data_IF_806222303152
#
_entry.id   IF_806222303152
#
_cell.length_a   1.000
_cell.length_b   1.000
_cell.length_c   1.000
_cell.angle_alpha   90.00
_cell.angle_beta   90.00
_cell.angle_gamma   90.00
#
_symmetry.space_group_name_H-M   'P 1'
#
loop_
_entity.id
_entity.type
_entity.pdbx_description
1 polymer ?
#
# COMPACT_ATOMS: atom_id res chain seq x y z
N UNK A 1 -13.13 -9.78 -25.50
CA UNK A 1 -14.11 -8.50 -24.85
C UNK A 1 -14.85 -8.39 -23.88
N UNK A 2 -14.18 -7.88 -22.55
CA UNK A 2 -14.90 -7.43 -21.58
C UNK A 2 -15.94 -6.20 -21.92
N UNK A 3 -17.27 -6.40 -21.98
CA UNK A 3 -18.11 -5.47 -21.99
C UNK A 3 -18.20 -4.74 -20.79
N UNK A 4 -18.09 -3.62 -20.27
CA UNK A 4 -18.57 -2.92 -19.30
C UNK A 4 -19.54 -2.46 -19.47
N UNK A 5 -20.56 -2.84 -18.75
CA UNK A 5 -22.15 -2.87 -18.41
C UNK A 5 -22.10 -0.95 -18.08
N UNK A 6 -21.21 -0.25 -17.67
CA UNK A 6 -21.13 0.77 -16.68
C UNK A 6 -19.87 2.00 -17.06
N UNK A 7 -20.34 3.10 -17.12
CA UNK A 7 -18.79 3.72 -17.39
C UNK A 7 -18.44 3.82 -15.89
N UNK A 8 -19.14 3.19 -14.71
CA UNK A 8 -18.22 3.19 -13.46
C UNK A 8 -17.64 1.31 -13.65
N UNK A 9 -17.64 0.89 -14.20
CA UNK A 9 -17.16 -0.30 -14.31
C UNK A 9 -15.57 -0.18 -14.94
N UNK A 10 -16.10 0.92 -16.20
CA UNK A 10 -14.58 0.95 -16.88
C UNK A 10 -13.52 1.63 -15.74
N UNK A 11 -14.42 2.60 -15.27
CA UNK A 11 -13.47 3.19 -14.28
C UNK A 11 -12.97 2.43 -13.20
N UNK A 12 -13.42 1.52 -12.74
CA UNK A 12 -12.63 0.46 -11.76
C UNK A 12 -11.53 -0.28 -12.24
N UNK A 13 -12.31 -0.65 -13.34
CA UNK A 13 -11.20 -1.59 -14.18
C UNK A 13 -9.93 -0.87 -14.60
N UNK A 14 -10.02 0.62 -15.18
CA UNK A 14 -8.73 1.22 -15.35
C UNK A 14 -8.43 1.27 -14.28
N UNK A 15 -8.45 1.84 -12.81
CA UNK A 15 -7.84 1.79 -12.07
C UNK A 15 -7.11 0.92 -11.37
N UNK A 16 -7.91 -0.46 -11.58
CA UNK A 16 -7.02 -1.89 -11.29
C UNK A 16 -6.07 -1.88 -12.00
N UNK A 17 -5.74 -1.88 -13.30
CA UNK A 17 -4.99 -2.15 -14.41
C UNK A 17 -3.85 -0.79 -14.03
N UNK A 18 -3.65 0.01 -13.93
CA UNK A 18 -2.73 0.83 -13.17
C UNK A 18 -2.26 0.44 -12.05
N UNK A 19 -3.49 0.31 -11.08
CA UNK A 19 -2.54 -0.51 -9.45
C UNK A 19 -1.69 -1.63 -10.14
N UNK A 20 -2.10 -2.78 -11.03
CA UNK A 20 -1.41 -3.87 -11.78
C UNK A 20 0.04 -3.12 -12.06
N UNK A 21 0.08 -2.23 -12.98
CA UNK A 21 1.07 -2.17 -13.57
C UNK A 21 1.81 -0.64 -12.66
N UNK A 22 1.32 -0.45 -11.85
CA UNK A 22 2.34 -0.03 -10.48
C UNK A 22 2.67 -1.03 -9.79
N UNK A 23 2.03 -2.04 -9.09
CA UNK A 23 2.30 -2.60 -8.31
C UNK A 23 3.56 -3.25 -9.46
N UNK A 24 3.45 -3.92 -10.48
CA UNK A 24 4.53 -4.70 -11.16
C UNK A 24 6.35 -3.83 -11.27
N UNK A 25 6.16 -2.17 -11.31
CA UNK A 25 7.24 -1.25 -11.37
C UNK A 25 7.87 -1.31 -9.60
N UNK A 26 6.75 -1.51 -8.91
CA UNK A 26 7.25 -1.56 -7.30
C UNK A 26 8.32 -2.90 -6.99
N UNK A 27 7.69 -4.21 -7.71
CA UNK A 27 8.25 -5.19 -7.89
C UNK A 27 9.77 -5.32 -8.32
N UNK A 28 9.73 -4.67 -9.44
CA UNK A 28 11.12 -4.29 -9.99
C UNK A 28 12.17 -3.25 -9.06
N UNK A 29 11.52 -2.45 -8.38
CA UNK A 29 12.64 -1.33 -8.00
C UNK A 29 12.91 -2.26 -6.29
N UNK A 30 11.79 -3.01 -6.42
CA UNK A 30 12.24 -3.80 -4.80
C UNK A 30 13.11 -4.63 -4.49
N UNK A 31 13.14 -5.51 -5.76
CA UNK A 31 14.59 -6.82 -6.02
C UNK A 31 15.63 -5.24 -6.11
N UNK A 32 16.00 -3.99 -7.00
CA UNK A 32 17.16 -2.94 -6.29
C UNK A 32 17.31 -2.86 -5.16
N UNK A 33 16.69 -2.91 -3.96
CA UNK A 33 16.77 -2.25 -2.44
C UNK A 33 17.69 -2.97 -1.96
N UNK A 34 18.93 -2.09 -1.50
CA UNK A 34 19.86 -2.50 -0.72
C UNK A 34 19.29 -3.51 0.44
N UNK A 35 20.65 -4.46 0.78
CA UNK A 35 20.13 -5.16 1.95
C UNK A 35 21.05 -4.55 3.19
N UNK A 36 20.26 -4.80 4.34
CA UNK A 36 20.85 -4.20 5.31
C UNK A 36 19.67 -3.36 6.04
N UNK A 37 20.29 -2.61 7.24
CA UNK A 37 19.44 -1.81 8.16
C UNK A 37 18.31 -0.76 7.48
N UNK A 38 19.06 -0.31 6.55
CA UNK A 38 18.49 1.00 5.97
C UNK A 38 16.81 0.40 4.59
N UNK A 39 17.28 -0.95 4.47
CA UNK A 39 16.12 -1.42 3.47
C UNK A 39 14.34 -1.55 4.04
N UNK A 40 14.01 -1.16 5.09
CA UNK A 40 13.17 -0.61 5.70
C UNK A 40 12.47 0.74 5.29
N UNK A 41 13.26 1.67 5.73
CA UNK A 41 13.17 2.90 5.30
C UNK A 41 13.00 3.09 4.42
N UNK A 42 14.12 2.11 2.94
CA UNK A 42 13.82 2.48 1.42
C UNK A 42 12.69 1.82 1.08
N UNK A 43 12.04 0.64 1.80
CA UNK A 43 10.72 -0.07 1.47
C UNK A 43 9.69 1.22 1.96
N UNK A 44 9.41 1.73 2.72
CA UNK A 44 8.58 2.81 3.10
C UNK A 44 8.72 4.12 2.26
N UNK A 45 9.65 4.24 1.61
CA UNK A 45 9.92 5.56 0.79
C UNK A 45 9.01 5.03 -0.52
N UNK A 46 9.49 3.71 -0.93
CA UNK A 46 8.53 3.65 -2.53
C UNK A 46 7.08 3.41 -2.01
N UNK A 47 6.79 2.90 -0.85
CA UNK A 47 5.51 2.77 -0.55
C UNK A 47 4.68 4.31 -0.27
N UNK A 48 5.41 5.25 0.09
CA UNK A 48 5.06 6.73 0.14
C UNK A 48 5.04 7.16 -1.28
N UNK A 49 5.92 7.17 -2.19
CA UNK A 49 5.37 6.90 -3.46
C UNK A 49 3.79 6.64 -4.24
N UNK A 50 3.76 5.88 -3.58
CA UNK A 50 2.38 5.26 -3.78
C UNK A 50 0.84 5.66 -3.59
N UNK A 51 1.11 6.40 -2.13
CA UNK A 51 0.72 6.99 -1.58
C UNK A 51 -0.01 9.17 -2.14
N UNK A 52 1.41 9.00 -2.84
CA UNK A 52 1.54 10.52 -3.14
C UNK A 52 1.41 10.73 -4.49
N UNK A 53 1.13 9.87 -5.03
CA UNK A 53 0.41 9.66 -6.50
C UNK A 53 -0.73 10.18 -7.46
N UNK A 54 -0.99 10.43 -8.49
CA UNK A 54 -2.15 10.03 -8.96
C UNK A 54 -3.04 9.52 -8.84
N UNK A 55 -2.74 7.63 -9.12
CA UNK A 55 -3.31 6.59 -8.78
C UNK A 55 -4.14 6.46 -7.60
N UNK A 56 -3.40 7.22 -6.15
CA UNK A 56 -4.16 7.33 -5.06
C UNK A 56 -5.52 8.11 -5.22
N UNK A 57 -5.26 9.14 -5.47
CA UNK A 57 -5.92 10.31 -5.39
C UNK A 57 -7.45 9.55 -6.27
N UNK A 58 -7.18 9.05 -7.71
CA UNK A 58 -8.43 8.23 -8.10
C UNK A 58 -9.19 7.46 -7.70
N UNK A 59 -8.18 6.80 -6.37
CA UNK A 59 -8.67 5.67 -5.86
C UNK A 59 -9.80 6.27 -4.55
N UNK A 60 -9.35 7.45 -4.35
CA UNK A 60 -10.04 8.17 -3.06
C UNK A 60 -11.33 8.84 -3.83
N UNK A 61 -11.32 9.54 -4.79
CA UNK A 61 -12.74 9.73 -5.68
C UNK A 61 -13.31 8.60 -5.44
N UNK A 62 -13.28 7.22 -5.69
CA UNK A 62 -13.49 5.87 -6.29
C UNK A 62 -14.32 5.76 -4.95
N UNK A 63 -13.57 5.37 -3.71
CA UNK A 63 -13.93 5.24 -2.11
C UNK A 63 -15.17 6.51 -1.67
N UNK A 64 -14.87 7.69 -2.05
CA UNK A 64 -15.85 8.58 -1.96
C UNK A 64 -17.48 8.31 -2.55
N UNK A 65 -17.48 7.89 -3.74
CA UNK A 65 -18.41 7.75 -4.49
C UNK A 65 -19.06 6.34 -4.26
N UNK A 66 -18.41 5.39 -3.85
CA UNK A 66 -19.12 4.23 -3.05
C UNK A 66 -19.18 3.95 -1.63
N UNK A 67 -19.63 5.69 -0.97
CA UNK A 67 -20.17 5.75 0.00
C UNK A 67 -21.44 5.83 -0.14
N UNK A 68 -22.20 6.20 -1.00
CA UNK A 68 -23.19 6.18 -1.59
C UNK A 68 -24.06 4.96 -2.86
N UNK A 69 -23.13 4.66 -3.12
CA UNK A 69 -23.39 3.59 -4.24
C UNK A 69 -22.53 2.15 -4.06
N UNK A 70 -23.46 1.73 -3.92
CA UNK A 70 -23.43 -0.07 -3.78
C UNK A 70 -23.14 -1.10 -4.37
N UNK A 71 -23.57 -0.99 -5.37
CA UNK A 71 -22.90 -1.50 -7.24
C UNK A 71 -21.28 -0.58 -7.63
N UNK A 72 -20.87 -0.20 -7.09
CA UNK A 72 -19.51 0.40 -6.95
C UNK A 72 -19.42 0.08 -5.97
N UNK A 73 -19.14 0.02 -4.67
CA UNK A 73 -18.86 -0.53 -3.65
C UNK A 73 -18.22 -1.98 -3.57
N UNK A 74 -19.70 -3.16 -4.16
CA UNK A 74 -18.83 -4.42 -4.48
C UNK A 74 -17.96 -3.96 -5.60
N UNK A 75 -17.96 -3.79 -6.89
CA UNK A 75 -17.03 -3.84 -7.62
C UNK A 75 -15.51 -3.89 -6.93
N UNK A 76 -15.84 -2.37 -6.28
CA UNK A 76 -14.53 -1.95 -5.59
C UNK A 76 -13.76 -3.24 -4.57
N UNK A 77 -14.28 -3.94 -3.91
CA UNK A 77 -13.87 -4.46 -2.97
C UNK A 77 -13.70 -6.20 -3.64
N UNK A 78 -14.24 -6.50 -5.16
CA UNK A 78 -14.18 -7.55 -5.69
C UNK A 78 -12.80 -7.12 -6.43
N UNK A 79 -12.65 -6.15 -6.98
CA UNK A 79 -11.27 -5.47 -7.23
C UNK A 79 -10.27 -5.63 -6.40
N UNK A 80 -10.11 -5.66 -5.04
CA UNK A 80 -9.26 -5.06 -4.11
C UNK A 80 -9.04 -6.48 -3.55
N UNK A 81 -9.96 -7.37 -3.65
CA UNK A 81 -9.81 -9.44 -3.74
C UNK A 81 -8.87 -9.81 -4.31
N UNK A 82 -8.90 -9.48 -5.46
CA UNK A 82 -8.34 -10.01 -6.70
C UNK A 82 -7.09 -9.06 -6.77
N UNK A 83 -6.23 -8.35 -5.95
CA UNK A 83 -5.61 -7.60 -5.95
C UNK A 83 -4.46 -8.27 -4.51
N UNK A 84 -4.92 -8.69 -3.52
CA UNK A 84 -4.48 -8.83 -2.28
C UNK A 84 -3.42 -9.86 -2.26
N UNK A 85 -3.21 -10.81 -2.87
CA UNK A 85 -2.43 -11.96 -3.59
C UNK A 85 -1.29 -11.13 -3.62
N UNK A 86 -1.41 -10.39 -4.88
CA UNK A 86 -0.34 -9.68 -5.01
C UNK A 86 0.69 -8.52 -4.26
N UNK A 87 -0.69 -7.60 -3.28
CA UNK A 87 -0.15 -6.89 -2.63
C UNK A 87 1.06 -7.49 -1.66
N UNK A 88 0.43 -9.22 -0.78
CA UNK A 88 1.04 -9.16 0.04
C UNK A 88 2.50 -9.94 -0.41
N UNK A 89 2.58 -10.97 -1.22
CA UNK A 89 4.04 -11.19 -2.11
C UNK A 89 4.65 -9.62 -1.93
N UNK A 90 4.05 -8.69 -2.70
CA UNK A 90 5.30 -6.92 -2.78
C UNK A 90 5.62 -6.85 -1.51
N UNK A 91 4.64 -6.93 -0.46
CA UNK A 91 5.05 -6.26 1.17
C UNK A 91 5.84 -7.84 1.41
N UNK A 92 5.78 -8.55 1.66
CA UNK A 92 7.03 -9.82 1.74
C UNK A 92 8.42 -9.71 0.94
N UNK A 93 8.22 -9.36 -0.32
CA UNK A 93 9.34 -8.78 -0.83
C UNK A 93 10.08 -7.49 -0.32
N UNK A 94 9.13 -5.96 -0.14
CA UNK A 94 9.83 -5.22 0.25
C UNK A 94 10.44 -5.01 1.76
N UNK A 95 9.66 -5.92 2.50
CA UNK A 95 10.21 -6.21 3.90
C UNK A 95 10.84 -7.62 4.28
N UNK A 96 11.04 -7.76 2.88
CA UNK A 96 11.98 -9.44 3.60
C UNK A 96 11.03 -9.89 4.67
N UNK A 97 10.27 -10.05 4.95
CA UNK A 97 9.80 -11.08 5.42
C UNK A 97 10.04 -12.26 5.80
N UNK A 98 10.76 -12.73 6.43
CA UNK A 98 11.10 -14.37 6.49
C UNK A 98 9.93 -14.97 7.10
N UNK A 99 9.12 -14.09 7.39
CA UNK A 99 7.66 -15.19 8.03
C UNK A 99 6.14 -14.16 7.49
N UNK A 100 6.21 -14.36 6.31
CA UNK A 100 5.02 -13.66 5.57
C UNK A 100 3.98 -13.86 6.39
N UNK A 101 3.56 -15.25 6.92
CA UNK A 101 2.98 -15.67 7.54
C UNK A 101 2.41 -15.62 9.49
N UNK A 102 3.22 -14.51 9.65
CA UNK A 102 3.02 -14.18 10.84
C UNK A 102 2.16 -13.02 10.84
N UNK A 103 0.91 -13.30 11.91
CA UNK A 103 -0.05 -12.33 11.82
C UNK A 103 0.51 -11.26 12.29
N UNK A 104 1.49 -10.81 13.25
CA UNK A 104 1.93 -9.56 13.59
C UNK A 104 2.88 -8.67 12.02
N UNK A 105 3.35 -9.83 11.35
CA UNK A 105 4.00 -9.17 9.81
C UNK A 105 2.67 -8.22 9.34
N UNK A 106 2.03 -9.31 9.11
CA UNK A 106 0.50 -8.68 8.72
C UNK A 106 -0.05 -7.27 8.90
N UNK A 107 -0.09 -7.11 10.45
CA UNK A 107 -0.90 -6.47 11.19
C UNK A 107 0.15 -5.24 10.96
N UNK A 108 1.34 -5.04 11.19
CA UNK A 108 2.20 -4.05 11.01
C UNK A 108 2.22 -3.67 9.19
N UNK A 109 2.20 -4.40 8.54
CA UNK A 109 1.71 -4.00 6.90
C UNK A 109 0.63 -3.12 6.55
N UNK A 110 -0.79 -3.68 7.75
CA UNK A 110 -2.32 -2.68 7.69
C UNK A 110 -2.00 -1.49 8.28
N UNK A 111 -0.89 -1.81 9.35
CA UNK A 111 -1.44 -0.52 10.18
C UNK A 111 -0.18 0.68 9.52
N UNK A 112 0.58 0.19 8.56
CA UNK A 112 1.38 0.86 8.07
C UNK A 112 0.88 1.42 6.41
N UNK A 113 0.00 0.94 5.99
CA UNK A 113 -1.01 1.12 5.03
C UNK A 113 -1.72 1.91 5.44
N UNK A 114 -2.90 1.94 6.62
CA UNK A 114 -3.23 3.58 7.58
C UNK A 114 -2.76 4.45 7.67
N UNK A 115 -1.49 4.56 7.85
CA UNK A 115 -0.71 5.82 8.50
C UNK A 115 -0.64 6.30 6.90
N UNK A 116 -0.04 5.51 6.29
CA UNK A 116 0.58 6.27 5.07
C UNK A 116 -0.54 6.75 4.59
N UNK A 117 -1.86 6.16 4.13
CA UNK A 117 -3.35 6.80 3.54
C UNK A 117 -3.66 8.08 4.50
N UNK A 118 -3.57 7.74 5.69
CA UNK A 118 -4.26 8.80 6.85
C UNK A 118 -3.09 10.24 6.57
N UNK A 119 -2.02 9.88 6.09
CA UNK A 119 -0.81 11.26 5.83
C UNK A 119 -0.74 11.72 4.17
N UNK A 120 -1.22 10.74 3.45
CA UNK A 120 -1.52 11.48 2.30
C UNK A 120 -2.98 12.06 1.94
N UNK A 121 -3.61 11.62 2.56
CA UNK A 121 -5.40 12.30 2.47
C UNK A 121 -5.12 13.52 3.54
N UNK A 122 -4.32 13.53 4.55
CA UNK A 122 -4.51 14.88 5.01
C UNK A 122 -3.32 15.76 4.26
N UNK A 123 -2.52 15.65 3.14
CA UNK A 123 -1.27 16.07 2.20
C UNK A 123 -2.05 16.80 1.46
N UNK A 124 -3.06 16.46 1.01
CA UNK A 124 -4.22 16.69 -0.51
C UNK A 124 -5.02 18.09 0.46
N UNK A 125 -5.22 18.13 1.25
CA UNK A 125 -6.00 19.38 2.30
C UNK A 125 -4.74 20.54 2.49
N UNK A 126 -3.76 19.97 3.17
CA UNK A 126 -2.54 20.71 3.36
C UNK A 126 -0.89 20.57 2.88
N UNK A 127 -0.87 20.54 2.15
CA UNK A 127 0.40 20.07 1.33
C UNK A 127 1.67 21.01 1.92
N UNK A 128 2.36 19.87 2.57
CA UNK A 128 3.55 20.24 3.28
C UNK A 128 5.06 19.20 3.10
N UNK A 129 5.71 19.04 2.24
CA UNK A 129 6.57 18.27 1.69
C UNK A 129 7.59 18.16 2.91
N UNK A 130 8.16 19.00 3.94
CA UNK A 130 8.44 18.50 5.32
C UNK A 130 7.89 17.84 6.14
N UNK A 131 6.76 18.25 6.01
CA UNK A 131 5.72 17.54 7.54
C UNK A 131 5.55 15.95 6.57
N UNK A 132 5.36 15.79 5.36
CA UNK A 132 5.24 14.24 5.10
C UNK A 132 6.78 13.35 5.52
N UNK A 133 7.45 14.13 4.90
CA UNK A 133 8.97 13.61 5.10
C UNK A 133 9.13 13.37 6.65
N UNK A 134 8.50 13.54 7.26
CA UNK A 134 8.65 13.82 9.00
C UNK A 134 8.40 12.69 9.39
N UNK A 135 6.62 12.80 9.03
CA UNK A 135 5.86 11.66 8.92
C UNK A 135 6.19 10.39 8.78
N UNK A 136 7.14 10.39 7.35
CA UNK A 136 7.75 8.81 6.60
C UNK A 136 8.79 8.64 7.95
N UNK A 137 9.84 10.04 7.97
CA UNK A 137 11.21 9.42 8.94
C UNK A 137 10.67 8.77 10.73
N UNK A 138 9.84 9.63 10.94
CA UNK A 138 8.90 8.76 12.12
C UNK A 138 8.58 7.86 12.21
N UNK A 139 7.57 7.17 11.53
CA UNK A 139 7.50 5.69 10.85
C UNK A 139 8.34 4.49 10.79
N UNK A 140 9.57 4.83 10.26
CA UNK A 140 11.08 4.13 9.82
C UNK A 140 10.90 3.46 11.16
N UNK A 141 11.23 3.68 12.13
CA UNK A 141 11.59 3.49 13.40
C UNK A 141 10.83 2.46 14.21
N UNK A 142 9.17 2.94 14.02
CA UNK A 142 8.28 2.68 14.81
C UNK A 142 7.83 0.66 13.69
N UNK A 143 7.76 0.94 12.45
CA UNK A 143 8.05 -0.57 11.88
C UNK A 143 8.99 -1.27 11.82
N UNK A 144 10.32 -0.49 12.27
CA UNK A 144 11.60 -1.23 12.28
C UNK A 144 11.32 -2.37 13.44
N UNK A 145 10.88 -1.72 14.75
CA UNK A 145 10.67 -2.31 16.12
C UNK A 145 9.38 -3.66 15.92
N UNK A 146 8.90 -3.23 15.46
CA UNK A 146 7.07 -4.21 14.97
C UNK A 146 7.40 -5.46 14.12
N UNK A 147 8.98 -5.11 13.67
CA UNK A 147 9.46 -6.57 12.49
C UNK A 147 9.83 -7.51 13.51
N UNK A 148 10.89 -6.37 14.24
CA UNK A 148 12.38 -7.14 15.14
C UNK A 148 11.70 -7.67 16.18
N UNK A 149 10.59 -7.09 16.76
CA UNK A 149 10.04 -8.15 17.84
C UNK A 149 9.36 -9.04 17.79
N UNK A 150 8.92 -9.48 16.08
CA UNK A 150 8.02 -10.50 15.40
C UNK A 150 9.47 -11.57 15.40
N UNK A 151 10.42 -11.27 15.37
CA UNK A 151 11.40 -12.08 15.10
C UNK A 151 12.01 -12.73 16.38
N UNK A 152 11.97 -12.31 17.53
CA UNK A 152 12.52 -12.85 18.47
C UNK A 152 11.62 -14.12 19.21
N UNK A 153 10.16 -14.51 19.31
CA UNK A 153 9.77 -14.72 19.98
C UNK A 153 9.60 -16.39 19.76
N UNK A 154 10.85 -16.91 18.75
CA UNK A 154 10.27 -18.22 18.06
C UNK A 154 12.17 -19.10 19.14
N UNK A 155 12.58 -18.87 20.01
CA UNK A 155 13.81 -19.52 20.64
C UNK A 155 13.39 -19.52 21.59
N UNK A 156 12.22 -20.62 22.17
CA UNK A 156 11.96 -21.10 23.45
C UNK A 156 11.47 -22.33 23.27
#
# INVERSE_FOLDING_TARGET
MHHYSSKLELLVAAVRHLAQQRGANLHERAQHLEEGRDRIGQAIELLWEIFTGPLFTANLELWSAARTDEELRAAIVESERGLRSATNALMGELFMAKTADDPRFADAIELTLQFMRGAALTAIVRPSAEKQKRFVDLWKPVLAGMLEEGSGAGSE
#
